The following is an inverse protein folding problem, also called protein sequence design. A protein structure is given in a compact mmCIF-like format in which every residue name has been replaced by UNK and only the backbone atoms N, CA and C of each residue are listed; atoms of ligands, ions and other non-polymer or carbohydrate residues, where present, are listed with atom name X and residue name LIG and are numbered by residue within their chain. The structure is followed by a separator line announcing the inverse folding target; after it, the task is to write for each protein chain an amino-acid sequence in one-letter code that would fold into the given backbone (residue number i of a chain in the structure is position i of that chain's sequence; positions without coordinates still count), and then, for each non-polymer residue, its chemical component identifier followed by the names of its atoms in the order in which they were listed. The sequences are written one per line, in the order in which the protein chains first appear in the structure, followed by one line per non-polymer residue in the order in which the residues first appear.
data_IF_646087786309
#
_entry.id   IF_646087786309
#
_cell.length_a   1.000
_cell.length_b   1.000
_cell.length_c   1.000
_cell.angle_alpha   90.00
_cell.angle_beta   90.00
_cell.angle_gamma   90.00
#
_symmetry.space_group_name_H-M   'P 1'
#
loop_
_entity.id
_entity.type
_entity.pdbx_description
1 polymer ?
#
# COMPACT_ATOMS: atom_id res chain seq x y z
N UNK A 1 -5.95 -20.35 -19.66
CA UNK A 1 -4.41 -19.52 -19.60
C UNK A 1 -3.59 -19.98 -18.29
N UNK A 2 -2.18 -19.78 -18.10
CA UNK A 2 -1.58 -20.28 -17.37
C UNK A 2 -1.41 -19.49 -16.47
N UNK A 3 -1.12 -20.13 -14.86
CA UNK A 3 -1.26 -18.66 -13.80
C UNK A 3 -0.20 -17.59 -14.17
N UNK A 4 0.91 -18.27 -14.68
CA UNK A 4 2.17 -17.34 -14.51
C UNK A 4 1.55 -16.34 -15.94
N UNK A 5 0.62 -16.27 -17.12
CA UNK A 5 0.24 -15.31 -17.79
C UNK A 5 -0.80 -14.15 -16.91
N UNK A 6 -1.55 -15.14 -15.87
CA UNK A 6 -2.70 -13.78 -15.44
C UNK A 6 -2.26 -12.73 -14.26
N UNK A 7 -0.84 -13.19 -13.73
CA UNK A 7 -0.15 -12.64 -12.59
C UNK A 7 1.41 -11.86 -13.95
N UNK A 8 1.20 -11.77 -14.74
CA UNK A 8 2.44 -10.64 -15.34
C UNK A 8 1.95 -9.55 -15.70
N UNK A 9 3.08 -9.09 -15.32
CA UNK A 9 2.97 -7.20 -15.06
C UNK A 9 3.70 -6.96 -16.14
N UNK A 10 4.21 -7.38 -17.35
CA UNK A 10 5.20 -6.35 -18.49
C UNK A 10 4.03 -5.74 -19.09
N UNK A 11 5.11 -4.84 -19.36
CA UNK A 11 4.01 -3.32 -19.84
C UNK A 11 3.50 -2.97 -19.06
N UNK A 12 2.93 -3.00 -17.57
CA UNK A 12 2.58 -2.54 -16.74
C UNK A 12 3.50 -1.57 -16.34
N UNK A 13 3.00 -0.02 -15.32
CA UNK A 13 4.07 0.60 -15.27
C UNK A 13 2.98 0.91 -13.79
N UNK A 14 4.30 0.76 -12.65
CA UNK A 14 3.72 0.76 -11.50
C UNK A 14 4.29 1.67 -10.48
N UNK A 15 3.69 2.56 -9.60
CA UNK A 15 4.08 3.55 -8.64
C UNK A 15 3.44 3.32 -7.27
N UNK A 16 4.98 2.96 -6.25
CA UNK A 16 4.88 3.05 -4.92
C UNK A 16 4.48 3.52 -4.45
N UNK A 17 3.76 4.11 -3.46
CA UNK A 17 4.64 5.11 -2.05
C UNK A 17 4.88 4.52 -0.64
N UNK A 18 5.62 5.09 -0.41
CA UNK A 18 6.06 4.56 0.87
C UNK A 18 7.23 3.48 0.41
N UNK A 19 7.96 3.05 -0.64
CA UNK A 19 8.66 2.43 -1.04
C UNK A 19 9.94 2.45 -0.35
N UNK A 20 10.91 3.01 0.96
CA UNK A 20 12.48 3.44 0.95
C UNK A 20 12.10 2.19 2.26
N UNK A 21 11.02 1.12 3.05
CA UNK A 21 11.22 0.32 3.95
C UNK A 21 10.02 -0.63 3.82
N UNK A 22 10.06 -1.38 4.34
CA UNK A 22 9.60 -2.48 5.05
C UNK A 22 8.29 -3.08 3.82
N UNK A 23 7.23 -3.17 4.26
CA UNK A 23 6.00 -3.43 3.27
C UNK A 23 5.97 -3.01 1.76
N UNK A 24 6.24 -1.22 1.65
CA UNK A 24 6.79 -0.57 0.52
C UNK A 24 7.82 -1.36 -0.48
N UNK A 25 8.75 -2.03 -0.24
CA UNK A 25 9.90 -2.11 -0.25
C UNK A 25 9.73 -3.61 -0.84
N UNK A 26 9.36 -4.78 -0.40
CA UNK A 26 8.49 -5.29 -0.50
C UNK A 26 7.87 -5.75 -1.82
N UNK A 27 6.76 -4.33 -1.55
CA UNK A 27 5.67 -4.20 -2.54
C UNK A 27 6.47 -3.89 -4.60
N UNK A 28 7.52 -3.41 -4.24
CA UNK A 28 8.65 -2.72 -5.15
C UNK A 28 8.87 -4.15 -6.07
N UNK A 29 9.55 -4.97 -4.90
CA UNK A 29 10.34 -6.65 -5.27
C UNK A 29 9.35 -7.29 -6.17
N UNK A 30 7.43 -7.15 -5.64
CA UNK A 30 6.88 -7.94 -6.02
C UNK A 30 6.34 -7.86 -7.06
N UNK A 31 6.37 -6.39 -7.49
CA UNK A 31 5.97 -5.96 -9.12
C UNK A 31 7.11 -6.29 -9.87
N UNK A 32 8.12 -6.02 -9.24
CA UNK A 32 9.65 -5.66 -10.70
C UNK A 32 9.84 -6.99 -10.78
N UNK A 33 9.46 -8.33 -9.86
CA UNK A 33 10.14 -9.43 -10.22
C UNK A 33 8.65 -9.88 -10.95
N UNK A 34 7.23 -9.62 -11.37
CA UNK A 34 6.20 -9.98 -12.23
C UNK A 34 6.45 -9.16 -13.52
N UNK A 35 7.87 -8.22 -13.63
CA UNK A 35 7.77 -7.60 -15.15
C UNK A 35 6.86 -5.75 -15.47
N UNK A 36 6.55 -5.26 -14.21
CA UNK A 36 6.92 -3.94 -14.23
C UNK A 36 7.92 -2.94 -14.35
N UNK A 37 7.52 -2.11 -14.85
CA UNK A 37 8.47 -0.91 -14.16
C UNK A 37 8.19 0.02 -13.30
N UNK A 38 8.72 -0.06 -12.19
CA UNK A 38 7.88 0.53 -11.41
C UNK A 38 8.91 2.08 -10.61
N UNK A 39 8.07 2.74 -10.55
CA UNK A 39 8.23 4.11 -9.87
C UNK A 39 8.29 4.26 -8.11
N UNK A 40 9.80 4.27 -7.45
CA UNK A 40 9.45 4.09 -5.69
C UNK A 40 9.45 5.53 -5.43
N UNK A 41 8.52 5.83 -4.65
CA UNK A 41 8.10 7.58 -3.86
C UNK A 41 8.30 7.27 -2.28
N UNK A 42 9.25 7.78 -1.88
CA UNK A 42 9.34 8.30 -0.43
C UNK A 42 9.95 9.16 0.02
N UNK A 43 10.23 9.61 1.31
CA UNK A 43 10.70 11.08 1.43
C UNK A 43 12.18 10.97 1.53
N UNK A 44 12.83 9.78 1.77
CA UNK A 44 14.10 9.12 2.09
C UNK A 44 15.20 8.95 0.87
N UNK A 45 15.36 9.83 0.10
CA UNK A 45 16.03 9.95 -1.14
C UNK A 45 17.28 8.78 -1.17
N UNK A 46 18.08 9.19 -0.03
CA UNK A 46 19.12 8.21 -0.12
C UNK A 46 19.02 6.65 0.08
N UNK A 47 17.85 6.23 0.81
CA UNK A 47 17.46 4.77 1.08
C UNK A 47 16.81 4.72 -0.24
N UNK A 48 16.12 5.53 -1.06
CA UNK A 48 15.50 4.94 -2.26
C UNK A 48 16.26 4.64 -3.55
N UNK A 49 17.49 5.66 -3.48
CA UNK A 49 18.29 5.41 -4.31
C UNK A 49 19.38 4.13 -4.35
N UNK A 50 19.60 3.36 -3.35
CA UNK A 50 20.12 2.30 -2.62
C UNK A 50 19.38 1.41 -2.97
N UNK A 51 17.97 1.37 -2.74
CA UNK A 51 17.03 0.19 -3.08
C UNK A 51 17.10 0.26 -4.92
N UNK A 52 17.09 1.35 -5.60
CA UNK A 52 17.12 1.27 -6.56
C UNK A 52 18.32 0.84 -7.46
N UNK A 53 19.31 1.00 -6.48
CA UNK A 53 21.06 0.56 -7.83
C UNK A 53 20.56 -1.05 -6.87
N UNK A 54 19.92 -1.76 -5.77
CA UNK A 54 20.15 -2.91 -5.55
C UNK A 54 19.18 -3.60 -6.76
N UNK A 55 17.91 -3.19 -6.87
CA UNK A 55 16.83 -3.54 -8.11
C UNK A 55 17.48 -3.41 -9.70
N UNK A 56 18.50 -2.75 -9.90
CA UNK A 56 18.59 -2.64 -10.87
C UNK A 56 19.78 -3.60 -11.31
N UNK A 57 20.46 -4.34 -10.33
CA UNK A 57 21.57 -5.92 -10.57
C UNK A 57 20.79 -6.89 -10.86
N UNK A 58 19.47 -6.94 -10.50
CA UNK A 58 18.36 -7.74 -11.27
C UNK A 58 17.95 -7.42 -12.47
N UNK A 59 17.91 -6.43 -12.82
CA UNK A 59 18.05 -5.82 -14.39
C UNK A 59 16.15 -5.26 -14.15
N UNK A 60 16.14 -5.34 -12.60
CA UNK A 60 14.42 -4.10 -12.28
C UNK A 60 14.53 -3.01 -13.41
N UNK A 61 13.18 -2.29 -14.19
CA UNK A 61 12.91 -0.92 -14.20
C UNK A 61 12.56 -0.31 -13.30
N UNK A 62 13.36 0.40 -12.54
CA UNK A 62 12.81 1.19 -11.68
C UNK A 62 13.69 3.07 -11.64
N UNK A 63 12.85 3.68 -10.97
CA UNK A 63 13.33 4.99 -10.92
C UNK A 63 12.47 5.92 -9.48
N UNK A 64 13.53 6.05 -9.12
CA UNK A 64 13.40 6.54 -7.30
C UNK A 64 13.21 7.64 -7.53
N UNK A 65 12.01 8.53 -6.65
CA UNK A 65 11.32 9.98 -6.88
C UNK A 65 11.44 10.19 -4.60
N UNK A 66 11.77 11.63 -4.88
CA UNK A 66 11.47 12.12 -3.65
C UNK A 66 10.46 12.78 -3.77
N UNK A 67 9.30 12.26 -2.81
CA UNK A 67 8.28 13.19 -2.04
C UNK A 67 7.70 12.63 -0.76
N UNK A 68 6.92 13.83 -0.14
CA UNK A 68 6.39 13.73 0.77
C UNK A 68 4.62 13.25 0.23
N UNK A 69 4.25 12.57 0.86
CA UNK A 69 2.68 11.85 -0.66
C UNK A 69 1.56 12.95 -0.10
N UNK A 70 1.98 13.68 1.37
CA UNK A 70 1.10 15.03 1.90
C UNK A 70 1.13 16.25 0.98
N UNK A 71 2.40 16.36 0.25
CA UNK A 71 2.53 17.68 -0.80
C UNK A 71 1.60 17.37 -2.00
N UNK A 72 1.01 18.43 -2.25
CA UNK A 72 0.10 17.96 -3.71
C UNK A 72 1.01 18.61 -4.98
N UNK A 73 2.17 19.35 -4.78
CA UNK A 73 2.80 19.48 -5.91
C UNK A 73 3.76 18.57 -6.19
N UNK A 74 4.81 17.65 -5.13
CA UNK A 74 5.61 16.62 -4.96
C UNK A 74 5.04 15.68 -5.66
N UNK A 75 3.62 15.54 -5.34
CA UNK A 75 2.54 14.63 -5.75
C UNK A 75 2.74 14.21 -7.56
N UNK A 76 2.12 15.39 -7.95
CA UNK A 76 2.10 15.65 -9.25
C UNK A 76 3.23 15.62 -10.44
N UNK A 77 4.79 16.54 -9.59
CA UNK A 77 5.71 15.90 -9.95
C UNK A 77 6.23 14.43 -10.20
N UNK A 78 5.82 13.85 -8.98
CA UNK A 78 6.52 12.29 -9.16
C UNK A 78 5.40 11.74 -9.73
N UNK A 79 4.32 11.71 -10.42
CA UNK A 79 3.62 11.01 -11.37
C UNK A 79 4.50 11.54 -13.13
N UNK A 80 4.33 12.71 -12.83
CA UNK A 80 5.34 13.19 -13.96
C UNK A 80 7.08 12.58 -14.76
N UNK A 81 7.28 12.58 -13.41
CA UNK A 81 8.93 11.41 -13.31
C UNK A 81 8.50 10.09 -13.82
N UNK A 82 7.69 9.78 -12.72
CA UNK A 82 7.31 7.98 -13.51
C UNK A 82 7.11 7.93 -14.60
N UNK A 83 5.72 8.75 -15.24
CA UNK A 83 5.33 9.05 -16.70
C UNK A 83 6.67 9.72 -17.84
N UNK A 84 7.38 10.24 -17.58
CA UNK A 84 8.94 10.43 -18.14
C UNK A 84 9.33 9.51 -18.36
N UNK A 85 9.82 8.65 -17.48
CA UNK A 85 10.77 7.55 -17.26
C UNK A 85 10.17 6.25 -18.47
N UNK A 86 8.95 5.73 -18.02
CA UNK A 86 8.28 4.66 -18.31
C UNK A 86 6.65 4.58 -18.77
N UNK A 87 6.02 5.66 -19.13
CA UNK A 87 5.02 6.20 -19.77
C UNK A 87 3.82 6.08 -18.63
N UNK A 88 2.39 5.85 -19.39
CA UNK A 88 1.28 6.42 -18.06
C UNK A 88 1.54 4.75 -16.81
N UNK A 89 1.37 6.08 -15.79
CA UNK A 89 0.95 5.21 -14.61
C UNK A 89 0.11 3.87 -14.85
N UNK A 90 -0.27 2.70 -14.86
CA UNK A 90 -1.34 1.87 -14.83
C UNK A 90 -1.70 1.30 -13.29
N UNK A 91 -0.35 1.28 -12.63
CA UNK A 91 -0.65 0.28 -11.03
C UNK A 91 -0.43 1.46 -10.39
N UNK A 92 -1.14 1.84 -9.06
CA UNK A 92 -0.47 3.01 -7.81
C UNK A 92 -0.96 1.63 -6.66
N UNK A 93 -0.08 1.94 -5.39
CA UNK A 93 0.68 1.22 -4.91
C UNK A 93 0.37 2.47 -3.67
N UNK A 94 -0.69 2.52 -3.27
CA UNK A 94 -1.22 3.53 -1.60
C UNK A 94 -0.87 2.89 -0.49
N UNK A 95 0.86 2.98 -0.45
CA UNK A 95 1.40 2.08 0.90
C UNK A 95 1.63 3.05 1.84
N UNK A 96 2.56 4.17 1.90
CA UNK A 96 2.79 5.06 2.67
C UNK A 96 1.82 5.99 3.77
N UNK A 97 2.42 5.64 5.01
CA UNK A 97 1.71 5.51 6.10
C UNK A 97 2.61 6.23 7.24
N UNK A 98 2.15 6.37 8.55
CA UNK A 98 2.22 6.59 10.01
C UNK A 98 1.32 5.93 10.82
N UNK A 99 2.49 5.10 11.88
CA UNK A 99 1.43 4.61 12.81
C UNK A 99 1.91 4.51 14.34
N UNK A 100 1.56 6.02 14.64
CA UNK A 100 1.35 6.35 15.93
C UNK A 100 0.28 6.28 16.90
N UNK A 101 0.67 5.66 18.05
CA UNK A 101 -0.43 5.28 18.51
C UNK A 101 -0.60 6.79 20.38
N UNK A 102 -1.51 6.88 20.74
CA UNK A 102 -1.78 7.09 22.42
C UNK A 102 -2.89 7.22 22.39
N UNK A 103 -3.66 7.54 23.92
CA UNK A 103 -4.65 7.92 24.90
C UNK A 103 -5.43 8.70 23.73
N UNK A 104 -6.89 8.59 23.32
CA UNK A 104 -7.64 9.62 22.73
C UNK A 104 -7.78 10.63 23.03
N UNK A 105 -8.04 11.13 24.74
CA UNK A 105 -8.20 12.12 25.37
C UNK A 105 -6.63 13.09 25.29
N UNK A 106 -5.33 12.78 25.20
CA UNK A 106 -4.08 13.28 25.34
C UNK A 106 -3.74 13.65 23.40
N UNK A 107 -4.59 13.01 22.34
CA UNK A 107 -4.62 13.58 21.19
C UNK A 107 -4.32 14.78 21.22
N UNK A 108 -3.51 15.85 19.99
CA UNK A 108 -3.57 16.95 19.75
C UNK A 108 -4.26 17.23 18.36
N UNK A 109 -4.84 18.50 18.06
CA UNK A 109 -5.36 18.57 16.82
C UNK A 109 -4.63 18.16 15.86
N UNK A 110 -3.49 18.74 15.76
CA UNK A 110 -2.01 18.67 15.09
C UNK A 110 -1.88 16.68 14.68
N UNK A 111 -1.71 16.09 15.94
CA UNK A 111 -1.55 14.96 15.92
C UNK A 111 -2.82 14.21 14.89
N UNK A 112 -3.97 14.48 15.15
CA UNK A 112 -4.76 14.12 14.53
C UNK A 112 -4.79 14.59 12.97
N UNK A 113 -4.48 16.12 12.63
CA UNK A 113 -4.36 16.83 11.15
C UNK A 113 -3.52 15.62 10.61
N UNK A 114 -2.09 15.00 11.26
CA UNK A 114 -0.87 14.55 10.41
C UNK A 114 -1.52 13.22 10.49
N UNK A 115 -2.10 12.18 10.86
CA UNK A 115 -2.77 10.98 10.50
C UNK A 115 -3.24 10.85 9.59
N UNK A 116 -4.43 11.52 9.74
CA UNK A 116 -5.48 11.86 8.56
C UNK A 116 -4.63 12.29 7.65
N UNK A 117 -4.45 13.47 7.13
CA UNK A 117 -3.18 13.70 6.09
C UNK A 117 -2.33 13.27 5.20
N UNK A 118 -2.04 12.05 6.41
CA UNK A 118 -1.08 11.27 5.29
C UNK A 118 -1.49 9.30 5.20
N UNK A 119 -2.37 8.90 5.96
CA UNK A 119 -3.04 7.97 6.25
C UNK A 119 -4.62 8.15 5.49
N UNK A 120 -5.16 9.30 5.36
CA UNK A 120 -6.22 9.47 4.25
C UNK A 120 -6.64 9.98 3.30
N UNK A 121 -6.27 11.43 3.35
CA UNK A 121 -6.22 12.18 2.53
C UNK A 121 -5.13 12.20 1.38
N UNK A 122 -3.99 11.58 1.64
CA UNK A 122 -3.17 11.20 1.11
C UNK A 122 -3.22 10.13 -0.21
N UNK A 123 -3.69 8.98 0.37
CA UNK A 123 -4.24 8.05 -0.07
C UNK A 123 -5.34 8.35 -1.55
N UNK A 124 -6.61 9.08 -0.80
CA UNK A 124 -7.31 9.81 -1.83
C UNK A 124 -6.57 10.89 -2.99
N UNK A 125 -5.75 11.74 -2.87
CA UNK A 125 -5.56 12.66 -3.42
C UNK A 125 -4.12 11.82 -4.75
N UNK A 126 -3.48 11.04 -4.00
CA UNK A 126 -2.49 9.89 -5.35
C UNK A 126 -3.50 8.92 -5.68
N UNK A 127 -4.35 8.41 -4.97
CA UNK A 127 -5.65 7.70 -6.39
C UNK A 127 -6.59 8.27 -6.89
N UNK A 128 -6.85 9.62 -6.66
CA UNK A 128 -7.63 10.59 -7.98
C UNK A 128 -6.27 10.81 -8.99
N UNK A 129 -5.58 11.02 -8.73
CA UNK A 129 -4.25 11.42 -9.81
C UNK A 129 -4.11 10.37 -10.82
N UNK A 130 -4.11 9.14 -9.80
CA UNK A 130 -3.44 7.90 -10.68
C UNK A 130 -4.59 7.97 -12.29
N UNK A 131 -5.74 8.02 -11.40
CA UNK A 131 -7.74 7.52 -11.97
C UNK A 131 -7.65 8.94 -13.13
N UNK A 132 -6.55 10.16 -12.65
CA UNK A 132 -6.98 11.01 -14.10
C UNK A 132 -6.18 10.82 -15.13
N UNK A 133 -4.99 10.66 -14.81
CA UNK A 133 -3.60 10.18 -15.76
C UNK A 133 -4.21 8.70 -16.45
N UNK A 134 -4.60 8.06 -15.97
CA UNK A 134 -5.45 6.42 -16.23
C UNK A 134 -6.84 6.74 -17.48
N UNK A 135 -7.49 7.44 -17.23
CA UNK A 135 -8.21 7.92 -17.75
C UNK A 135 -8.34 9.05 -19.33
N UNK A 136 -7.39 10.09 -19.27
CA UNK A 136 -6.97 10.90 -20.06
C UNK A 136 -5.93 10.25 -21.25
N UNK A 137 -4.98 9.37 -20.29
CA UNK A 137 -4.50 8.05 -21.56
C UNK A 137 -5.54 7.30 -22.07
N UNK A 138 -6.51 6.83 -21.92
CA UNK A 138 -7.75 5.61 -21.73
C UNK A 138 -7.57 4.60 -21.85
N UNK A 139 -6.38 4.80 -20.81
CA UNK A 139 -5.74 2.71 -19.80
C UNK A 139 -6.62 2.42 -18.93
N UNK A 140 -6.49 0.85 -18.49
CA UNK A 140 -7.30 0.84 -17.79
C UNK A 140 -6.59 0.38 -17.07
N UNK A 141 -6.31 0.26 -15.33
CA UNK A 141 -5.58 0.45 -14.42
C UNK A 141 -6.30 -0.69 -13.35
N UNK A 142 -4.97 -0.45 -12.57
CA UNK A 142 -5.41 -0.79 -10.53
C UNK A 142 -4.84 -0.10 -9.30
N UNK A 143 -5.72 0.69 -8.41
CA UNK A 143 -5.12 1.03 -7.49
C UNK A 143 -5.52 0.50 -6.61
N UNK A 144 -4.46 -0.04 -5.19
CA UNK A 144 -4.22 -1.12 -4.46
C UNK A 144 -4.02 -0.02 -3.30
N UNK A 145 -4.79 0.08 -2.39
CA UNK A 145 -5.02 0.54 -1.12
C UNK A 145 -4.20 -0.36 -0.07
N UNK A 146 -3.45 0.14 0.66
CA UNK A 146 -2.78 -0.51 1.80
C UNK A 146 -3.20 -0.10 3.39
N UNK A 147 -4.47 -0.56 3.51
CA UNK A 147 -5.50 -0.41 4.57
C UNK A 147 -4.50 -0.79 5.89
N UNK A 148 -5.55 -1.55 6.90
CA UNK A 148 -5.05 -2.46 8.09
C UNK A 148 -6.09 -3.35 8.99
N UNK A 149 -6.10 -4.07 9.65
CA UNK A 149 -6.59 -4.80 10.46
C UNK A 149 -7.47 -4.01 11.53
N UNK A 150 -6.84 -2.86 11.25
CA UNK A 150 -7.35 -1.55 12.04
C UNK A 150 -8.47 -1.03 11.96
N UNK A 151 -8.44 -1.01 10.25
CA UNK A 151 -9.27 -0.59 9.67
C UNK A 151 -10.79 -0.82 9.75
N UNK A 152 -10.95 -2.20 10.18
CA UNK A 152 -11.80 -3.55 10.30
C UNK A 152 -12.27 -3.66 11.67
N UNK A 153 -11.71 -3.52 12.44
CA UNK A 153 -11.50 -3.50 14.26
C UNK A 153 -10.84 -2.53 14.77
N UNK A 154 -10.41 -2.27 16.04
CA UNK A 154 -10.23 -1.48 17.02
C UNK A 154 -9.32 -1.88 18.16
N UNK A 155 -8.19 -1.31 18.51
CA UNK A 155 -6.96 -1.75 19.62
C UNK A 155 -6.86 -0.21 20.29
N UNK A 156 -6.88 -0.26 21.97
CA UNK A 156 -6.36 0.45 22.74
C UNK A 156 -5.54 1.37 22.03
N UNK A 157 -5.59 2.75 22.41
CA UNK A 157 -4.87 3.78 21.71
C UNK A 157 -4.29 3.83 20.24
N UNK A 158 -5.47 3.50 19.58
CA UNK A 158 -5.69 3.34 17.92
C UNK A 158 -6.44 4.16 17.28
N UNK A 159 -6.84 4.83 18.11
CA UNK A 159 -8.55 6.21 17.89
C UNK A 159 -8.22 6.53 16.17
N UNK A 160 -7.00 7.08 16.16
CA UNK A 160 -6.81 7.93 15.18
C UNK A 160 -6.14 7.28 14.23
N UNK A 161 -5.71 6.26 13.84
CA UNK A 161 -4.80 4.98 12.92
C UNK A 161 -6.14 4.39 12.27
N UNK A 162 -7.29 3.86 13.34
CA UNK A 162 -8.17 3.00 12.99
C UNK A 162 -9.46 3.79 12.40
N UNK A 163 -9.42 5.06 12.70
CA UNK A 163 -10.30 5.89 11.73
C UNK A 163 -9.83 5.97 10.32
N UNK A 164 -8.54 6.58 10.26
CA UNK A 164 -7.80 6.74 9.12
C UNK A 164 -8.21 5.93 8.11
N UNK A 165 -7.70 4.25 8.92
CA UNK A 165 -7.70 3.02 8.01
C UNK A 165 -9.02 2.74 7.75
N UNK A 166 -10.28 3.07 8.59
CA UNK A 166 -11.53 2.68 8.19
C UNK A 166 -11.98 3.65 7.02
N UNK A 167 -11.42 5.08 6.61
CA UNK A 167 -11.45 5.36 5.62
C UNK A 167 -11.27 5.10 4.59
N UNK A 168 -9.44 4.91 4.41
CA UNK A 168 -9.58 3.84 3.24
C UNK A 168 -10.17 2.70 2.84
N UNK A 169 -10.61 1.68 3.80
CA UNK A 169 -12.04 1.25 3.34
C UNK A 169 -12.91 1.39 2.85
N UNK A 170 -13.72 2.33 3.21
CA UNK A 170 -14.67 2.90 2.42
C UNK A 170 -14.62 3.88 1.75
N UNK A 171 -13.61 4.55 1.25
CA UNK A 171 -12.77 5.25 0.53
C UNK A 171 -12.59 4.29 -0.92
N UNK A 172 -12.26 3.18 -0.72
CA UNK A 172 -12.02 2.18 -1.78
C UNK A 172 -12.47 1.67 -2.59
N UNK A 173 -13.90 1.45 -1.55
CA UNK A 173 -15.39 1.46 -2.02
C UNK A 173 -16.32 1.94 -3.03
N UNK A 174 -16.33 3.38 -2.34
CA UNK A 174 -16.76 4.36 -3.04
C UNK A 174 -15.90 4.88 -4.44
N UNK A 175 -14.36 4.91 -4.57
CA UNK A 175 -13.80 4.92 -5.82
C UNK A 175 -13.69 3.86 -7.10
N UNK A 176 -14.14 2.24 -6.46
CA UNK A 176 -14.38 1.30 -6.93
C UNK A 176 -15.83 1.95 -7.72
N UNK A 177 -16.73 2.22 -7.08
CA UNK A 177 -18.24 1.78 -7.83
C UNK A 177 -18.18 3.45 -9.30
N UNK A 178 -17.59 4.28 -8.73
CA UNK A 178 -17.07 6.03 -8.96
C UNK A 178 -16.29 4.97 -11.18
N UNK A 179 -15.11 4.33 -10.24
CA UNK A 179 -13.92 4.31 -11.89
C UNK A 179 -14.21 2.79 -12.71
N UNK A 180 -14.91 1.72 -12.24
CA UNK A 180 -15.03 0.30 -12.47
C UNK A 180 -15.63 0.41 -13.93
N UNK A 181 -16.59 1.34 -14.58
CA UNK A 181 -17.45 1.04 -15.94
C UNK A 181 -16.06 1.79 -16.85
N UNK A 182 -14.58 2.44 -16.19
CA UNK A 182 -14.06 3.18 -17.11
C UNK A 182 -12.62 1.93 -16.94
N UNK A 183 -12.87 0.84 -16.46
CA UNK A 183 -11.82 -0.26 -16.54
C UNK A 183 -10.80 0.06 -15.03
N UNK A 184 -10.81 0.64 -14.02
CA UNK A 184 -10.05 1.39 -13.30
C UNK A 184 -10.46 0.38 -12.19
N UNK A 185 -9.77 -0.12 -11.41
CA UNK A 185 -9.99 -1.76 -10.29
C UNK A 185 -9.66 -0.29 -9.28
N UNK A 186 -10.25 -0.47 -7.70
CA UNK A 186 -9.74 -0.30 -6.73
C UNK A 186 -10.11 -1.18 -5.95
N UNK A 187 -9.00 -1.88 -4.81
CA UNK A 187 -9.12 -2.80 -3.77
C UNK A 187 -8.17 -2.17 -2.76
N UNK A 188 -8.42 -2.61 -1.77
CA UNK A 188 -7.63 -2.86 -0.33
C UNK A 188 -7.03 -4.14 -0.29
N UNK A 189 -5.84 -4.04 0.08
CA UNK A 189 -5.10 -4.98 0.78
C UNK A 189 -5.32 -4.45 2.95
N UNK A 190 -5.82 -5.38 3.75
CA UNK A 190 -5.91 -4.91 5.19
C UNK A 190 -4.77 -5.99 5.89
N UNK A 191 -3.48 -5.44 5.85
CA UNK A 191 -2.70 -6.21 7.11
C UNK A 191 -2.64 -6.33 8.63
N UNK A 192 -2.39 -7.44 8.98
CA UNK A 192 -2.21 -7.22 10.26
C UNK A 192 -1.03 -7.32 10.38
N UNK A 193 -0.17 -7.92 12.24
CA UNK A 193 1.29 -7.53 12.15
C UNK A 193 2.03 -8.32 11.38
N UNK A 194 3.05 -7.38 10.68
CA UNK A 194 4.07 -7.79 9.52
C UNK A 194 5.15 -7.28 10.33
N UNK A 195 6.97 -7.88 10.22
CA UNK A 195 7.60 -7.71 10.49
C UNK A 195 8.58 -6.95 9.75
N UNK A 196 8.73 -5.36 9.95
CA UNK A 196 9.21 -4.67 9.38
C UNK A 196 10.68 -4.09 10.68
N UNK A 197 11.51 -3.39 9.68
CA UNK A 197 12.60 -2.62 10.65
C UNK A 197 11.97 -2.01 11.42
N UNK A 198 10.81 -1.05 11.33
CA UNK A 198 10.10 -0.38 12.21
C UNK A 198 9.91 -0.85 13.37
N UNK A 199 9.00 -2.33 13.35
CA UNK A 199 8.30 -2.83 14.63
C UNK A 199 9.53 -4.12 14.91
N UNK A 200 10.45 -4.14 14.51
CA UNK A 200 10.91 -5.58 15.02
C UNK A 200 11.49 -5.81 16.40
N UNK A 201 11.77 -4.26 17.23
CA UNK A 201 12.47 -4.44 18.17
C UNK A 201 10.61 -4.65 19.57
N UNK A 202 9.33 -4.25 19.05
CA UNK A 202 8.69 -4.00 19.21
C UNK A 202 8.02 -5.62 19.46
N UNK A 203 7.83 -6.01 18.18
CA UNK A 203 7.54 -7.37 18.23
C UNK A 203 7.85 -8.58 18.93
N UNK A 204 9.44 -8.66 18.99
CA UNK A 204 10.74 -9.41 19.54
C UNK A 204 10.31 -9.32 21.04
N UNK A 205 9.73 -7.80 21.79
CA UNK A 205 9.41 -7.60 23.19
C UNK A 205 8.33 -8.95 23.65
N UNK A 206 8.48 -9.05 25.03
CA UNK A 206 7.33 -9.63 25.42
C UNK A 206 6.05 -9.05 25.60
N UNK A 207 5.70 -7.83 25.05
CA UNK A 207 4.44 -7.42 24.07
C UNK A 207 4.18 -8.05 22.96
N UNK A 208 5.49 -7.86 21.89
CA UNK A 208 4.91 -9.05 21.04
C UNK A 208 4.84 -10.43 21.14
N UNK A 209 5.57 -11.29 22.28
CA UNK A 209 5.10 -12.29 22.26
C UNK A 209 3.60 -12.51 23.03
N UNK A 210 3.56 -11.53 23.71
CA UNK A 210 1.72 -11.80 23.70
C UNK A 210 0.67 -11.61 22.25
N UNK A 211 1.05 -10.75 21.48
CA UNK A 211 0.23 -10.48 20.54
C UNK A 211 0.02 -11.48 19.62
N UNK A 212 1.44 -12.44 19.09
CA UNK A 212 1.81 -13.04 18.97
C UNK A 212 1.04 -14.50 19.06
N UNK A 213 0.63 -14.80 20.26
CA UNK A 213 -0.55 -15.32 20.96
C UNK A 213 -1.88 -15.29 20.65
N UNK A 214 -2.05 -14.18 20.46
CA UNK A 214 -3.31 -13.92 19.77
C UNK A 214 -3.87 -14.11 18.53
N UNK A 215 -2.86 -14.23 17.38
CA UNK A 215 -2.57 -14.45 16.08
C UNK A 215 -3.31 -16.05 15.73
N UNK A 216 -4.22 -16.39 15.58
CA UNK A 216 -4.39 -17.70 15.16
C UNK A 216 -3.37 -18.81 14.40
N UNK A 217 -2.63 -18.17 13.18
CA UNK A 217 -1.74 -18.65 12.68
C UNK A 217 -0.42 -19.24 13.36
N UNK A 218 -0.52 -18.76 14.92
CA UNK A 218 0.86 -18.52 16.04
C UNK A 218 1.96 -17.60 15.22
N UNK A 219 2.15 -16.95 14.15
CA UNK A 219 3.14 -16.22 13.95
C UNK A 219 2.42 -14.58 13.41
N UNK A 220 3.68 -13.76 13.27
CA UNK A 220 3.49 -12.35 12.60
C UNK A 220 3.72 -12.84 11.10
N UNK A 221 3.15 -12.19 9.69
CA UNK A 221 3.38 -12.02 8.59
C UNK A 221 4.91 -11.65 8.12
N UNK A 222 5.47 -12.12 7.32
CA UNK A 222 6.57 -11.59 6.73
C UNK A 222 5.87 -10.78 5.47
N UNK A 223 6.79 -9.88 5.40
CA UNK A 223 6.66 -8.91 4.14
C UNK A 223 5.54 -10.00 2.72
N UNK A 224 6.72 -10.49 2.55
CA UNK A 224 6.34 -11.55 1.21
C UNK A 224 5.29 -12.60 1.47
N UNK A 225 4.24 -12.67 2.83
CA UNK A 225 2.98 -12.93 2.66
C UNK A 225 1.95 -12.40 1.86
N UNK A 226 2.39 -11.03 1.48
CA UNK A 226 1.58 -9.95 0.74
C UNK A 226 1.62 -10.23 -0.78
N UNK A 227 2.32 -10.94 -1.15
CA UNK A 227 2.70 -10.43 -2.58
C UNK A 227 1.72 -10.98 -3.36
N UNK A 228 1.54 -12.30 -2.39
CA UNK A 228 0.14 -13.12 -3.68
C UNK A 228 -1.25 -12.09 -3.66
N UNK A 229 -1.22 -11.20 -2.07
CA UNK A 229 -2.64 -10.47 -2.47
C UNK A 229 -2.23 -9.55 -3.43
N UNK A 230 -1.19 -8.67 -3.61
CA UNK A 230 -1.01 -7.67 -4.25
C UNK A 230 -0.99 -7.99 -5.29
N UNK A 231 0.05 -8.95 -6.00
CA UNK A 231 -0.62 -9.54 -7.43
C UNK A 231 -1.32 -9.34 -8.21
N UNK A 232 -2.53 -10.51 -7.36
CA UNK A 232 -4.02 -10.85 -7.12
C UNK A 232 -4.60 -9.76 -7.50
N UNK A 233 -4.60 -8.54 -7.32
CA UNK A 233 -5.11 -7.29 -7.42
C UNK A 233 -4.50 -6.26 -8.16
N UNK A 234 -3.22 -6.41 -8.48
CA UNK A 234 -2.83 -5.46 -9.32
C UNK A 234 -2.76 -5.74 -10.97
N UNK A 235 -2.67 -7.36 -11.08
CA UNK A 235 -2.86 -8.05 -12.39
C UNK A 235 -4.49 -8.53 -12.95
N UNK A 236 -4.09 -9.23 -14.39
CA UNK A 236 -5.36 -9.38 -14.97
C UNK A 236 -6.21 -11.07 -13.81
N UNK A 237 -5.14 -11.32 -13.34
CA UNK A 237 -5.60 -12.09 -12.02
C UNK A 237 -6.69 -11.77 -11.19
N UNK A 238 -6.68 -10.53 -11.34
CA UNK A 238 -8.11 -9.81 -10.37
C UNK A 238 -8.81 -8.98 -11.13
N UNK A 239 -9.12 -9.53 -12.59
CA UNK A 239 -10.22 -8.26 -13.29
C UNK A 239 -11.53 -8.50 -13.14
N UNK A 240 -12.07 -9.12 -11.98
CA UNK A 240 -13.54 -8.88 -11.81
C UNK A 240 -13.31 -8.89 -10.34
N UNK A 241 -12.28 -8.41 -9.59
CA UNK A 241 -12.29 -7.96 -8.41
C UNK A 241 -12.28 -6.24 -8.43
N UNK A 242 -13.05 -5.57 -7.45
CA UNK A 242 -12.90 -4.37 -7.57
C UNK A 242 -13.74 -4.17 -6.12
N UNK A 243 -13.44 -2.98 -5.14
CA UNK A 243 -14.00 -2.84 -3.71
C UNK A 243 -14.04 -3.64 -2.98
N UNK A 244 -13.20 -4.56 -3.31
CA UNK A 244 -13.18 -5.73 -1.62
C UNK A 244 -11.55 -4.86 -1.18
N UNK A 245 -11.54 -5.47 -0.25
CA UNK A 245 -10.76 -5.40 0.87
C UNK A 245 -10.27 -7.42 1.03
N UNK A 246 -9.00 -7.13 1.37
CA UNK A 246 -8.48 -8.71 1.47
C UNK A 246 -7.43 -8.47 2.86
N UNK A 247 -7.93 -9.22 3.47
CA UNK A 247 -7.27 -9.32 4.94
C UNK A 247 -6.23 -10.42 4.81
N UNK A 248 -5.14 -9.85 5.56
CA UNK A 248 -4.04 -11.05 5.16
C UNK A 248 -3.63 -10.59 6.72
N UNK A 249 -3.68 -11.63 7.94
CA UNK A 249 -3.38 -11.21 9.41
C UNK A 249 -3.03 -12.57 10.24
N UNK A 250 -2.82 -13.06 9.46
CA UNK A 250 -3.53 -14.81 10.23
C UNK A 250 -4.25 -15.02 11.06
N UNK A 251 -5.54 -14.93 10.53
CA UNK A 251 -6.87 -15.04 11.02
C UNK A 251 -7.49 -13.95 12.31
N UNK A 252 -6.63 -12.95 12.32
CA UNK A 252 -6.34 -11.89 14.42
C UNK A 252 -7.86 -11.72 13.90
N UNK A 253 -8.22 -11.16 12.93
CA UNK A 253 -10.07 -10.08 13.22
C UNK A 253 -11.12 -10.90 13.30
N UNK A 254 -10.67 -12.87 12.72
CA UNK A 254 -12.00 -13.45 13.06
C UNK A 254 -11.72 -14.32 14.85
N UNK A 255 -11.26 -14.07 15.25
CA UNK A 255 -10.80 -14.54 16.28
C UNK A 255 -12.06 -14.52 17.40
N UNK A 256 -13.04 -14.28 18.31
CA UNK A 256 -12.98 -14.00 19.71
C UNK A 256 -12.44 -14.54 20.70
N UNK A 257 -12.05 -13.62 21.32
CA UNK A 257 -11.09 -13.28 22.58
C UNK A 257 -11.88 -14.06 23.13
N UNK A 258 -11.76 -15.27 24.04
CA UNK A 258 -12.34 -15.81 25.44
C UNK A 258 -11.14 -15.08 26.15
#
# INVERSE_FOLDING_TARGET
MKAADMFNLAGRVALVTGASSGLGQQFVRALADNGAAVALVARRADRLEAFKAELEKSGAKVVAIEADVTDRAAMLAAFDAAEKAFGTVTILVNNAGIADGGRAVEFTPEDWRRMMSTNLDAVFYWAQEAARRMLAANKPGAIVNIASVLGLMVAKGGASYATAKAGVVQLTKALAVELSFKGIRVNAIAPGWFVTEMNDDYLNSDKGAAIKREIPMGRFGNPGDLDGALLLLASNAGAYITGATIVADGGQVIQIKG
#
